data_IF_786896436084
#
_entry.id   IF_786896436084
#
_cell.length_a   1.000
_cell.length_b   1.000
_cell.length_c   1.000
_cell.angle_alpha   90.00
_cell.angle_beta   90.00
_cell.angle_gamma   90.00
#
_symmetry.space_group_name_H-M   'P 1'
#
loop_
_entity.id
_entity.type
_entity.pdbx_description
1 polymer ?
#
# COMPACT_ATOMS: atom_id res chain seq x y z
N UNK A 1 5.87 25.13 12.17
CA UNK A 1 5.56 23.80 11.13
C UNK A 1 6.40 23.91 10.35
N UNK A 2 6.96 22.79 9.66
CA UNK A 2 7.86 22.63 8.38
C UNK A 2 6.54 22.00 7.04
N UNK A 3 7.13 22.60 6.05
CA UNK A 3 5.59 22.71 5.23
C UNK A 3 6.51 21.51 4.28
N UNK A 4 7.67 21.03 4.01
CA UNK A 4 8.29 20.20 3.50
C UNK A 4 9.07 19.27 4.46
N UNK A 5 9.22 18.03 3.58
CA UNK A 5 9.66 17.05 4.04
C UNK A 5 10.07 15.77 3.45
N UNK A 6 11.13 15.02 3.38
CA UNK A 6 11.38 14.22 2.70
C UNK A 6 11.20 12.60 2.87
N UNK A 7 10.22 11.89 2.52
CA UNK A 7 9.65 10.79 3.15
C UNK A 7 9.42 9.90 1.99
N UNK A 8 9.09 8.57 2.56
CA UNK A 8 8.53 7.61 1.43
C UNK A 8 7.40 7.31 1.70
N UNK A 9 6.82 8.50 0.62
CA UNK A 9 5.16 8.07 0.67
C UNK A 9 4.31 7.00 0.51
N UNK A 10 4.72 5.88 0.00
CA UNK A 10 4.01 4.40 -0.15
C UNK A 10 4.48 3.62 1.22
N UNK A 11 5.43 3.45 1.62
CA UNK A 11 5.55 3.50 3.14
C UNK A 11 4.79 4.02 4.09
N UNK A 12 4.53 5.32 4.40
CA UNK A 12 4.12 6.37 5.55
C UNK A 12 2.84 5.46 4.87
N UNK A 13 2.20 5.94 3.93
CA UNK A 13 0.71 5.44 3.62
C UNK A 13 0.35 4.02 4.27
N UNK A 14 1.28 3.49 3.64
CA UNK A 14 1.47 1.62 4.38
C UNK A 14 1.06 1.31 5.85
N UNK A 15 2.17 1.98 6.57
CA UNK A 15 2.22 2.42 8.00
C UNK A 15 0.80 2.79 8.52
N UNK A 16 0.39 3.90 8.01
CA UNK A 16 -1.15 4.34 8.48
C UNK A 16 -2.15 3.63 8.16
N UNK A 17 -2.47 3.09 7.51
CA UNK A 17 -3.51 2.34 6.77
C UNK A 17 -3.31 1.26 7.66
N UNK A 18 -2.67 1.02 7.95
CA UNK A 18 -2.53 -0.98 8.88
C UNK A 18 -2.92 -0.62 10.17
N UNK A 19 -2.45 0.95 10.43
CA UNK A 19 -2.67 1.25 12.02
C UNK A 19 -4.10 1.63 11.96
N UNK A 20 -4.80 2.25 11.22
CA UNK A 20 -6.04 2.96 11.09
C UNK A 20 -7.15 1.70 10.92
N UNK A 21 -6.48 0.91 9.79
CA UNK A 21 -7.51 -0.22 9.61
C UNK A 21 -7.83 -1.29 10.80
N UNK A 22 -6.35 -1.36 11.56
CA UNK A 22 -6.77 -2.23 13.09
C UNK A 22 -7.28 -1.40 13.71
N UNK A 23 -7.37 -0.48 14.18
CA UNK A 23 -8.02 0.46 14.93
C UNK A 23 -10.31 0.30 14.33
N UNK A 24 -10.45 0.84 13.12
CA UNK A 24 -11.17 0.36 12.61
C UNK A 24 -12.48 -0.99 13.10
N UNK A 25 -11.54 -1.76 12.48
CA UNK A 25 -11.63 -3.21 12.41
C UNK A 25 -12.18 -4.14 13.80
N UNK A 26 -11.08 -3.47 14.97
CA UNK A 26 -11.51 -3.39 16.15
C UNK A 26 -12.50 -3.04 17.45
N UNK A 27 -12.66 -2.05 16.44
CA UNK A 27 -14.05 -1.21 17.03
C UNK A 27 -15.35 -1.28 16.52
N UNK A 28 -16.63 -1.60 17.68
CA UNK A 28 -17.85 -1.86 16.94
C UNK A 28 -18.51 -0.64 17.03
N UNK A 29 -19.74 -0.71 16.42
CA UNK A 29 -20.72 0.66 15.87
C UNK A 29 -21.04 1.19 17.51
N UNK A 30 -20.76 2.80 17.27
CA UNK A 30 -20.94 3.43 18.34
C UNK A 30 -19.97 4.21 19.26
N UNK A 31 -18.50 3.62 19.17
CA UNK A 31 -17.32 3.44 19.43
C UNK A 31 -16.42 4.60 18.23
N UNK A 32 -15.23 5.36 18.91
CA UNK A 32 -14.68 5.68 18.60
C UNK A 32 -13.75 5.33 17.86
N UNK A 33 -13.03 6.12 17.08
CA UNK A 33 -11.21 6.55 16.49
C UNK A 33 -10.98 7.44 16.31
N UNK A 34 -9.84 8.09 16.96
CA UNK A 34 -9.05 9.00 17.22
C UNK A 34 -8.06 9.04 16.85
N UNK A 35 -7.42 9.87 15.06
CA UNK A 35 -6.22 10.05 14.72
C UNK A 35 -5.74 11.28 14.84
N UNK A 36 -4.25 11.90 14.87
CA UNK A 36 -4.16 12.67 15.46
C UNK A 36 -2.44 12.55 14.56
N UNK A 37 -2.03 13.64 13.68
CA UNK A 37 -0.77 13.62 13.50
C UNK A 37 -0.06 15.21 13.97
N UNK A 38 0.78 15.14 14.27
CA UNK A 38 1.33 16.51 14.97
C UNK A 38 2.69 16.75 15.14
N UNK A 39 3.42 17.89 14.91
CA UNK A 39 4.90 17.11 14.61
C UNK A 39 5.02 18.38 16.15
N UNK A 40 6.40 17.77 16.67
CA UNK A 40 7.12 17.75 18.31
C UNK A 40 8.67 18.66 17.43
N UNK A 41 8.94 19.00 18.62
CA UNK A 41 10.42 19.35 18.83
C UNK A 41 11.19 18.73 18.79
N UNK A 42 12.27 18.65 17.50
CA UNK A 42 13.10 17.75 16.91
C UNK A 42 14.83 18.50 17.49
N UNK A 43 15.50 17.70 18.11
CA UNK A 43 16.92 17.54 18.72
C UNK A 43 18.12 18.25 17.64
N UNK A 44 17.91 17.41 16.46
CA UNK A 44 17.83 18.10 15.05
C UNK A 44 17.66 19.08 14.57
N UNK A 45 18.50 19.91 14.16
CA UNK A 45 17.32 21.25 13.46
C UNK A 45 17.65 20.95 12.31
N UNK A 46 17.90 19.78 11.89
CA UNK A 46 17.58 19.45 10.06
C UNK A 46 16.80 18.23 9.96
N UNK A 47 16.11 18.39 11.13
CA UNK A 47 14.84 17.26 10.93
C UNK A 47 13.37 18.03 11.16
N UNK A 48 12.35 17.35 10.52
CA UNK A 48 11.10 17.22 11.62
C UNK A 48 10.84 16.60 11.97
N UNK A 49 10.45 16.22 13.16
CA UNK A 49 9.78 15.12 14.01
C UNK A 49 8.18 15.18 14.63
N UNK A 50 7.82 14.24 13.60
CA UNK A 50 6.12 14.22 13.81
C UNK A 50 5.70 12.74 14.64
N UNK A 51 5.03 13.00 15.27
CA UNK A 51 3.96 12.38 16.27
C UNK A 51 2.68 11.49 15.35
N UNK A 52 2.44 10.68 14.71
CA UNK A 52 1.24 9.99 14.77
C UNK A 52 0.68 9.23 15.95
N UNK A 53 -0.66 9.11 16.02
CA UNK A 53 -1.67 8.75 16.92
C UNK A 53 -2.81 8.71 16.47
N UNK A 54 -2.97 6.80 16.96
CA UNK A 54 -4.41 6.19 16.40
C UNK A 54 -4.56 6.21 17.82
N UNK A 55 -6.06 6.00 18.24
CA UNK A 55 -6.73 5.70 19.42
C UNK A 55 -8.16 5.09 18.96
N UNK A 56 -8.48 4.19 19.34
CA UNK A 56 -9.88 3.93 19.75
C UNK A 56 -10.18 3.04 20.78
N UNK A 57 -11.48 2.86 20.89
CA UNK A 57 -12.49 2.49 22.01
C UNK A 57 -13.20 1.27 21.92
N UNK A 58 -12.00 0.67 21.25
CA UNK A 58 -12.62 -0.61 20.94
C UNK A 58 -12.30 -1.92 21.76
N UNK A 59 -12.35 -3.03 21.48
CA UNK A 59 -12.33 -3.96 22.28
C UNK A 59 -11.07 -4.37 23.24
N UNK A 60 -10.22 -3.47 22.64
CA UNK A 60 -8.58 -3.74 23.53
C UNK A 60 -8.07 -4.91 23.53
N UNK A 61 -6.97 -5.10 23.90
CA UNK A 61 -5.95 -6.19 24.05
C UNK A 61 -5.78 -6.68 25.90
N UNK A 62 -5.19 -7.92 25.99
CA UNK A 62 -5.19 -8.15 27.15
C UNK A 62 -3.41 -7.95 27.49
N UNK A 63 -3.51 -8.26 28.69
CA UNK A 63 -2.04 -7.70 29.29
C UNK A 63 -0.87 -8.95 28.77
N UNK A 64 -1.03 -10.22 28.66
CA UNK A 64 -0.85 -11.23 28.08
C UNK A 64 -0.27 -11.11 26.89
N UNK A 65 -1.36 -10.63 26.05
CA UNK A 65 -1.01 -10.49 24.68
C UNK A 65 -0.51 -8.95 23.78
N UNK A 66 -0.53 -8.50 24.88
CA UNK A 66 0.34 -6.94 24.74
C UNK A 66 1.73 -7.05 24.56
N UNK A 67 2.72 -7.53 25.30
CA UNK A 67 4.09 -8.18 24.45
C UNK A 67 4.04 -9.21 23.15
N UNK A 68 3.75 -9.76 22.55
CA UNK A 68 3.43 -10.51 21.44
C UNK A 68 2.62 -9.98 20.12
N UNK A 69 2.26 -8.80 20.40
CA UNK A 69 1.45 -8.29 19.09
C UNK A 69 2.26 -7.89 18.11
N UNK A 70 3.69 -7.32 17.88
CA UNK A 70 4.26 -7.32 16.96
C UNK A 70 5.28 -8.48 16.95
N UNK A 71 4.70 -9.92 17.58
CA UNK A 71 5.15 -11.25 16.39
C UNK A 71 4.61 -11.53 15.57
N UNK A 72 4.77 -12.09 14.26
CA UNK A 72 4.76 -12.83 13.30
C UNK A 72 3.17 -13.87 13.59
N UNK A 73 2.57 -13.96 12.98
CA UNK A 73 1.72 -14.74 12.83
C UNK A 73 0.87 -14.53 14.59
N UNK A 74 1.00 -13.79 15.50
CA UNK A 74 0.63 -13.49 16.33
C UNK A 74 -0.88 -13.25 16.18
N UNK A 75 -2.02 -13.38 16.97
CA UNK A 75 -3.58 -13.33 17.21
C UNK A 75 -4.01 -13.15 18.57
N UNK A 76 -4.69 -12.64 19.09
CA UNK A 76 -5.02 -12.71 20.57
C UNK A 76 -6.50 -13.93 20.30
N UNK A 77 -7.22 -13.68 19.31
CA UNK A 77 -7.99 -14.69 19.15
C UNK A 77 -8.16 -15.76 17.92
N UNK A 78 -8.58 -16.94 18.34
CA UNK A 78 -8.78 -17.43 16.71
C UNK A 78 -9.89 -17.07 16.20
N UNK A 79 -10.15 -17.36 14.71
CA UNK A 79 -11.21 -17.27 13.66
C UNK A 79 -12.18 -18.11 14.03
N UNK A 80 -12.42 -18.26 15.36
CA UNK A 80 -13.84 -19.27 15.53
C UNK A 80 -14.12 -18.41 16.39
N UNK A 81 -13.89 -17.65 17.25
CA UNK A 81 -14.53 -16.87 17.83
C UNK A 81 -14.92 -15.22 17.48
N UNK A 82 -13.98 -15.18 16.53
CA UNK A 82 -14.54 -13.24 15.89
C UNK A 82 -14.28 -13.20 15.15
N UNK A 83 -15.06 -13.45 13.43
CA UNK A 83 -15.35 -13.51 11.91
C UNK A 83 -14.30 -12.42 11.33
N UNK A 84 -13.04 -12.16 12.59
CA UNK A 84 -12.13 -10.94 11.64
C UNK A 84 -11.01 -11.52 11.12
N UNK A 85 -10.91 -11.62 9.85
CA UNK A 85 -9.85 -12.20 8.96
C UNK A 85 -8.83 -11.17 9.32
N UNK A 86 -7.54 -12.11 9.28
CA UNK A 86 -6.16 -11.11 9.22
C UNK A 86 -5.04 -12.71 9.37
N UNK A 87 -3.70 -11.99 8.79
CA UNK A 87 -2.47 -12.81 8.55
C UNK A 87 -1.96 -12.81 9.87
N UNK A 88 -2.13 -11.65 10.92
CA UNK A 88 -1.09 -11.84 11.50
C UNK A 88 0.18 -11.00 11.09
N UNK A 89 0.39 -10.88 10.12
CA UNK A 89 1.64 -10.21 9.60
C UNK A 89 1.41 -8.34 9.34
N UNK A 90 0.30 -7.35 9.85
CA UNK A 90 0.50 -5.69 9.04
C UNK A 90 1.17 -5.21 10.65
N UNK A 91 1.06 -5.64 11.82
CA UNK A 91 1.79 -4.82 12.91
C UNK A 91 3.36 -5.21 12.85
N UNK A 92 3.99 -6.43 12.47
CA UNK A 92 5.44 -7.07 12.79
C UNK A 92 5.74 -5.89 11.38
N UNK A 93 5.70 -5.97 10.38
CA UNK A 93 5.59 -5.71 9.16
C UNK A 93 5.74 -3.96 9.66
N UNK A 94 4.52 -3.48 10.02
CA UNK A 94 4.80 -1.64 10.64
C UNK A 94 5.74 -1.40 11.61
N UNK A 95 6.18 -2.26 12.30
CA UNK A 95 7.49 -2.35 12.94
C UNK A 95 8.68 -1.80 12.37
N UNK A 96 8.75 -2.96 11.52
CA UNK A 96 10.05 -3.34 10.74
C UNK A 96 10.34 -1.58 10.01
N UNK A 97 9.21 -1.54 9.07
CA UNK A 97 8.62 -0.30 8.29
C UNK A 97 9.74 1.44 9.22
N UNK A 98 9.03 1.00 10.15
CA UNK A 98 9.07 2.30 11.13
C UNK A 98 10.51 2.08 11.74
N UNK A 99 10.75 1.29 11.96
CA UNK A 99 12.19 1.15 12.63
C UNK A 99 12.98 1.26 11.39
N UNK A 100 12.99 0.83 10.32
CA UNK A 100 13.89 1.47 8.71
C UNK A 100 14.02 2.58 8.88
N UNK A 101 13.10 3.30 9.43
CA UNK A 101 12.91 4.74 8.85
C UNK A 101 13.73 5.56 9.76
N UNK A 102 13.77 4.88 11.01
CA UNK A 102 14.97 5.35 12.39
C UNK A 102 13.82 6.30 13.27
N UNK A 103 12.39 5.18 12.99
CA UNK A 103 11.45 5.56 14.28
C UNK A 103 11.62 4.57 14.71
N UNK A 104 10.44 4.90 15.96
CA UNK A 104 10.15 3.97 16.91
C UNK A 104 8.10 3.84 17.21
N UNK A 105 7.22 2.46 17.03
CA UNK A 105 6.25 2.68 17.62
C UNK A 105 6.14 2.27 19.08
N UNK A 106 4.76 2.70 19.75
CA UNK A 106 4.63 2.50 21.18
C UNK A 106 3.09 2.33 21.09
N UNK A 107 2.62 0.91 21.83
CA UNK A 107 1.08 0.43 22.28
C UNK A 107 0.90 0.86 23.29
N UNK A 108 -0.49 0.97 23.96
CA UNK A 108 -0.93 1.13 24.88
C UNK A 108 -2.61 0.54 24.72
N UNK A 109 -2.61 -0.51 25.65
CA UNK A 109 -3.75 -1.61 25.27
C UNK A 109 -4.62 -1.73 26.84
N UNK A 110 -6.13 -1.83 27.10
CA UNK A 110 -6.58 -2.28 28.29
C UNK A 110 -7.95 -3.10 27.36
N UNK A 111 -7.86 -4.45 27.87
CA UNK A 111 -8.83 -5.50 27.28
C UNK A 111 -10.74 -4.47 27.88
N UNK A 112 -11.32 -4.26 26.67
CA UNK A 112 -12.71 -3.58 27.26
C UNK A 112 -12.70 -2.40 27.41
N UNK A 113 -11.17 -1.59 27.13
CA UNK A 113 -11.31 -0.15 27.13
C UNK A 113 -10.95 0.59 25.74
N UNK A 114 -10.46 0.46 24.99
CA UNK A 114 -9.66 0.16 23.58
C UNK A 114 -7.61 0.62 23.41
N UNK A 115 -7.30 0.59 22.41
CA UNK A 115 -6.16 0.54 22.13
C UNK A 115 -5.49 1.83 22.11
N UNK A 116 -4.43 2.42 21.71
CA UNK A 116 -3.69 3.89 21.34
C UNK A 116 -2.24 3.04 20.72
N UNK A 117 -1.93 3.47 19.87
CA UNK A 117 -0.67 3.46 18.84
C UNK A 117 -0.02 4.78 18.95
N UNK A 118 1.21 4.60 18.84
CA UNK A 118 1.87 6.34 18.64
C UNK A 118 3.19 5.92 18.33
N UNK A 119 3.23 6.45 17.09
CA UNK A 119 4.43 6.49 16.09
C UNK A 119 5.06 7.91 16.13
N UNK A 120 6.34 7.60 16.17
CA UNK A 120 7.10 8.93 16.14
C UNK A 120 8.73 8.73 15.76
N UNK A 121 8.28 9.60 14.45
CA UNK A 121 9.42 9.55 13.29
C UNK A 121 10.20 10.80 12.76
N UNK A 122 11.24 10.83 12.64
CA UNK A 122 12.01 11.80 11.96
C UNK A 122 12.56 12.17 10.73
N UNK A 123 11.74 13.09 9.59
CA UNK A 123 12.58 13.28 8.55
C UNK A 123 12.95 14.58 8.19
N UNK A 124 13.94 14.42 7.44
CA UNK A 124 14.79 15.14 6.67
C UNK A 124 13.66 16.39 6.17
N UNK A 125 14.29 17.55 6.71
CA UNK A 125 13.28 18.79 6.25
C UNK A 125 14.19 18.97 4.46
N UNK A 126 12.91 19.29 3.95
CA UNK A 126 13.05 19.88 2.53
C UNK A 126 12.80 21.49 2.37
N UNK A 127 13.60 21.72 1.69
CA UNK A 127 13.23 22.86 1.23
C UNK A 127 12.27 23.04 -0.15
N UNK A 128 11.19 24.53 0.08
CA UNK A 128 10.60 24.64 -1.52
C UNK A 128 11.47 24.30 -2.92
N UNK A 129 12.62 24.69 -3.19
CA UNK A 129 13.37 24.28 -4.27
C UNK A 129 13.74 22.98 -4.49
N UNK A 130 13.24 21.88 -3.33
CA UNK A 130 13.90 20.20 -3.44
C UNK A 130 12.42 20.13 -4.46
N UNK A 131 10.88 20.54 -3.72
CA UNK A 131 9.81 20.32 -4.03
C UNK A 131 9.98 20.48 -5.40
N UNK A 132 10.53 21.72 -6.15
CA UNK A 132 10.23 21.75 -7.38
C UNK A 132 10.90 20.84 -8.51
N UNK A 133 12.29 20.33 -7.89
CA UNK A 133 12.90 19.41 -8.57
C UNK A 133 12.36 17.99 -8.73
N UNK A 134 11.46 17.54 -7.67
CA UNK A 134 10.61 16.72 -7.85
C UNK A 134 9.48 16.87 -8.85
N UNK A 135 8.61 18.48 -8.97
CA UNK A 135 8.07 17.84 -10.07
C UNK A 135 8.38 18.18 -11.29
N UNK A 136 9.46 18.68 -11.61
CA UNK A 136 10.44 18.81 -12.45
C UNK A 136 10.75 17.65 -13.32
N UNK A 137 10.95 16.48 -12.15
CA UNK A 137 11.53 14.95 -12.42
C UNK A 137 10.37 14.69 -12.92
N UNK A 138 9.27 14.41 -12.47
CA UNK A 138 7.87 14.45 -12.78
C UNK A 138 7.67 15.24 -14.28
N UNK A 139 8.16 14.53 -14.97
CA UNK A 139 8.40 14.75 -16.44
C UNK A 139 7.05 15.33 -16.97
N UNK A 140 5.96 16.54 -17.29
CA UNK A 140 4.66 16.65 -18.66
C UNK A 140 5.13 16.04 -19.51
N UNK A 141 6.13 15.85 -20.63
CA UNK A 141 6.85 14.79 -21.25
C UNK A 141 6.39 13.34 -21.25
N UNK A 142 6.17 12.95 -19.70
CA UNK A 142 6.19 11.47 -19.82
C UNK A 142 4.37 11.14 -19.93
N UNK A 143 3.72 11.83 -19.60
CA UNK A 143 2.00 12.02 -19.24
C UNK A 143 1.75 11.94 -21.11
N UNK A 144 2.42 12.89 -21.73
CA UNK A 144 1.85 13.12 -23.06
C UNK A 144 2.84 11.83 -24.09
N UNK A 145 3.37 11.11 -23.76
CA UNK A 145 4.08 10.14 -24.30
C UNK A 145 2.83 8.93 -24.01
N UNK A 146 2.63 8.89 -22.75
CA UNK A 146 1.47 7.91 -22.48
C UNK A 146 0.67 8.05 -23.20
N UNK A 147 -0.34 9.15 -23.61
CA UNK A 147 -1.38 9.46 -24.93
C UNK A 147 -1.54 8.44 -25.82
N UNK A 148 -2.59 8.02 -25.86
CA UNK A 148 -2.93 6.96 -27.31
C UNK A 148 -2.51 5.36 -26.66
N UNK A 149 -1.14 5.55 -25.87
CA UNK A 149 -0.82 4.16 -25.72
C UNK A 149 -1.79 2.99 -25.56
N UNK A 150 -1.63 1.94 -26.40
CA UNK A 150 -2.13 0.25 -25.87
C UNK A 150 -1.79 -0.61 -24.85
N UNK A 151 -2.59 -0.61 -23.82
CA UNK A 151 -1.97 -1.47 -22.75
C UNK A 151 -3.27 -2.53 -22.71
N UNK A 152 -2.33 -4.36 -22.33
CA UNK A 152 -2.98 -5.31 -22.23
C UNK A 152 -3.29 -5.32 -20.41
N UNK A 153 -4.45 -5.68 -19.83
CA UNK A 153 -4.47 -5.14 -18.67
C UNK A 153 -4.95 -6.56 -18.09
N UNK A 154 -4.19 -8.02 -17.59
CA UNK A 154 -4.68 -9.31 -17.36
C UNK A 154 -4.98 -9.18 -15.75
N UNK A 155 -6.08 -9.09 -15.37
CA UNK A 155 -6.75 -8.97 -13.94
C UNK A 155 -7.77 -9.98 -13.93
N UNK A 156 -8.18 -10.83 -12.90
CA UNK A 156 -9.20 -11.53 -12.66
C UNK A 156 -10.53 -11.42 -11.95
N UNK A 157 -9.78 -10.25 -11.02
CA UNK A 157 -11.31 -10.02 -10.74
C UNK A 157 -11.98 -8.44 -11.01
N UNK A 158 -13.34 -8.14 -11.22
CA UNK A 158 -13.81 -7.82 -12.34
C UNK A 158 -13.80 -6.25 -11.09
N UNK A 159 -13.74 -5.87 -9.98
CA UNK A 159 -13.87 -4.50 -9.69
C UNK A 159 -12.23 -3.68 -10.24
N UNK A 160 -10.91 -4.81 -9.33
CA UNK A 160 -9.85 -4.18 -10.00
C UNK A 160 -10.07 -3.59 -11.38
N UNK A 161 -10.28 -4.55 -11.86
CA UNK A 161 -10.15 -4.36 -13.30
C UNK A 161 -10.81 -3.21 -13.90
N UNK A 162 -11.82 -2.88 -13.38
CA UNK A 162 -12.68 -1.49 -13.94
C UNK A 162 -12.12 -0.35 -13.26
N UNK A 163 -11.69 -0.62 -12.32
CA UNK A 163 -10.60 0.75 -11.39
C UNK A 163 -9.66 0.68 -12.39
N UNK A 164 -8.92 -0.28 -12.56
CA UNK A 164 -7.59 0.39 -13.33
C UNK A 164 -8.19 0.69 -14.94
N UNK A 165 -8.90 -0.01 -15.54
CA UNK A 165 -9.55 0.98 -16.77
C UNK A 165 -9.95 2.41 -16.61
N UNK A 166 -10.48 2.48 -15.33
CA UNK A 166 -11.01 3.96 -15.31
C UNK A 166 -9.65 5.04 -15.01
N UNK A 167 -9.01 4.34 -14.30
CA UNK A 167 -7.89 5.26 -13.89
C UNK A 167 -6.84 5.25 -15.09
N UNK A 168 -6.60 4.44 -16.02
CA UNK A 168 -5.65 4.79 -17.38
C UNK A 168 -6.66 5.60 -18.85
N UNK A 169 -7.76 5.29 -18.17
CA UNK A 169 -8.32 5.98 -19.31
C UNK A 169 -8.55 7.51 -18.92
N UNK A 170 -8.58 8.25 -17.73
CA UNK A 170 -8.29 9.12 -17.05
C UNK A 170 -7.40 9.93 -17.97
N UNK A 171 -5.64 9.20 -18.20
CA UNK A 171 -4.78 9.70 -18.78
C UNK A 171 -4.55 9.08 -20.61
N UNK A 172 -6.03 9.10 -21.10
CA UNK A 172 -5.90 8.98 -22.11
C UNK A 172 -5.84 7.35 -23.14
N UNK A 173 -5.23 6.37 -21.64
CA UNK A 173 -4.40 5.04 -22.32
C UNK A 173 -5.76 4.31 -22.67
N UNK A 174 -5.54 3.18 -23.65
CA UNK A 174 -6.37 2.30 -24.15
C UNK A 174 -6.23 1.36 -23.41
N UNK A 175 -7.05 0.63 -22.92
CA UNK A 175 -6.91 -0.67 -22.38
C UNK A 175 -7.73 -1.55 -22.83
N UNK A 176 -6.76 -3.26 -23.45
CA UNK A 176 -7.71 -4.28 -23.45
C UNK A 176 -7.38 -4.98 -22.41
N UNK A 177 -8.62 -5.99 -22.02
CA UNK A 177 -8.93 -6.94 -20.97
C UNK A 177 -8.63 -8.33 -20.86
N UNK A 178 -7.53 -9.06 -20.30
CA UNK A 178 -7.38 -10.25 -20.38
C UNK A 178 -7.90 -10.81 -18.91
N UNK A 179 -9.01 -11.58 -18.79
CA UNK A 179 -9.13 -12.37 -16.97
C UNK A 179 -8.36 -13.43 -16.84
N UNK A 180 -7.60 -13.88 -17.22
CA UNK A 180 -6.35 -14.70 -16.79
C UNK A 180 -4.74 -14.75 -17.54
N UNK A 181 -4.46 -15.37 -17.38
CA UNK A 181 -2.66 -15.22 -17.94
C UNK A 181 -2.93 -15.97 -19.32
N UNK A 182 -3.67 -16.93 -19.35
CA UNK A 182 -3.68 -17.78 -21.05
C UNK A 182 -4.75 -17.01 -21.82
N UNK A 183 -5.73 -16.19 -21.55
CA UNK A 183 -6.07 -15.20 -22.32
C UNK A 183 -5.69 -13.77 -22.49
N UNK A 184 -4.59 -13.51 -21.94
CA UNK A 184 -3.64 -12.49 -22.33
C UNK A 184 -2.50 -12.89 -23.00
N UNK A 185 -2.19 -14.70 -23.42
CA UNK A 185 -1.47 -14.80 -24.12
C UNK A 185 -1.89 -15.20 -25.78
N UNK A 186 -3.26 -15.51 -25.40
CA UNK A 186 -3.97 -15.52 -26.91
C UNK A 186 -4.51 -14.41 -27.45
N UNK A 187 -4.67 -13.18 -26.63
CA UNK A 187 -4.89 -11.61 -27.24
C UNK A 187 -3.33 -11.39 -27.81
N UNK A 188 -2.38 -11.60 -27.17
CA UNK A 188 -0.96 -10.90 -27.82
C UNK A 188 -0.55 -11.89 -29.30
N UNK A 189 -0.90 -13.32 -29.13
CA UNK A 189 -0.97 -14.21 -30.01
C UNK A 189 -1.41 -13.94 -31.38
N UNK A 190 -2.61 -13.55 -31.43
CA UNK A 190 -3.52 -12.86 -32.18
C UNK A 190 -2.89 -10.98 -32.76
N UNK A 191 -2.29 -10.44 -32.05
CA UNK A 191 -2.21 -9.20 -32.32
C UNK A 191 -0.97 -8.72 -33.31
N UNK A 192 -1.00 -8.10 -33.80
CA UNK A 192 0.51 -7.62 -34.82
C UNK A 192 0.95 -6.92 -34.05
N UNK A 193 2.39 -7.41 -34.05
CA UNK A 193 3.37 -6.82 -33.47
C UNK A 193 3.48 -5.49 -33.12
N UNK A 194 4.00 -4.69 -31.61
CA UNK A 194 3.71 -3.40 -31.58
C UNK A 194 2.21 -2.74 -31.08
N UNK A 195 0.92 -3.54 -31.20
CA UNK A 195 -0.34 -3.44 -30.89
C UNK A 195 0.12 -3.09 -29.15
N UNK A 196 0.26 -3.86 -28.50
CA UNK A 196 0.35 -3.26 -27.59
C UNK A 196 1.42 -3.08 -26.69
N UNK A 197 1.83 -2.01 -26.38
CA UNK A 197 2.63 -0.91 -25.67
C UNK A 197 3.26 -1.74 -24.18
N UNK A 198 2.51 -1.97 -23.47
CA UNK A 198 2.80 -2.46 -22.12
C UNK A 198 1.70 -3.62 -21.59
N UNK A 199 2.05 -4.76 -20.97
CA UNK A 199 1.09 -5.61 -20.16
C UNK A 199 1.40 -5.48 -18.79
N UNK A 200 0.20 -5.16 -18.15
CA UNK A 200 -0.07 -4.97 -16.62
C UNK A 200 -0.80 -6.13 -16.64
N UNK A 201 -0.18 -6.83 -15.78
CA UNK A 201 -0.61 -8.43 -14.95
C UNK A 201 -0.59 -8.21 -13.35
N UNK A 202 -1.46 -9.06 -13.01
CA UNK A 202 -1.86 -9.75 -12.02
C UNK A 202 -1.39 -10.70 -11.89
N UNK A 203 -0.30 -11.15 -10.39
CA UNK A 203 0.19 -12.67 -10.41
C UNK A 203 -0.41 -13.99 -10.20
N UNK A 204 -2.03 -13.33 -9.31
CA UNK A 204 -2.70 -14.28 -8.73
C UNK A 204 -4.12 -14.26 -9.71
N UNK A 205 -3.76 -14.99 -10.87
CA UNK A 205 -5.04 -15.34 -11.33
C UNK A 205 -5.07 -16.96 -11.48
N UNK A 206 -7.10 -17.56 -11.60
CA UNK A 206 -6.96 -18.32 -12.42
C UNK A 206 -6.53 -18.81 -13.86
N UNK A 207 -6.32 -20.48 -13.80
CA UNK A 207 -6.10 -20.83 -15.09
C UNK A 207 -4.57 -20.58 -15.55
N UNK A 208 -4.24 -19.65 -15.22
CA UNK A 208 -2.59 -19.46 -15.61
C UNK A 208 -2.39 -18.21 -14.99
N UNK A 209 -1.45 -18.04 -14.21
CA UNK A 209 -1.05 -17.61 -12.98
C UNK A 209 0.01 -16.50 -13.90
N UNK A 210 0.64 -15.36 -13.28
CA UNK A 210 0.95 -13.96 -14.00
C UNK A 210 2.70 -14.44 -14.50
N UNK A 211 3.17 -15.21 -13.02
CA UNK A 211 4.58 -15.54 -13.76
C UNK A 211 4.97 -17.02 -14.09
N UNK A 212 3.89 -17.63 -14.89
CA UNK A 212 3.67 -18.39 -16.08
C UNK A 212 3.41 -17.67 -16.94
N UNK A 213 2.67 -16.84 -17.53
CA UNK A 213 1.99 -16.46 -18.59
C UNK A 213 3.27 -15.56 -18.95
N UNK A 214 4.17 -14.55 -18.37
CA UNK A 214 5.04 -13.35 -18.21
C UNK A 214 6.43 -14.50 -18.66
N UNK A 215 6.94 -15.68 -18.58
CA UNK A 215 7.98 -16.39 -18.43
C UNK A 215 6.90 -17.12 -20.24
N UNK A 216 5.66 -17.47 -20.66
CA UNK A 216 5.95 -17.40 -21.72
C UNK A 216 6.17 -16.68 -22.89
N UNK A 217 5.31 -15.72 -22.27
CA UNK A 217 5.88 -13.88 -22.88
C UNK A 217 7.00 -13.68 -23.70
N UNK A 218 7.80 -13.68 -22.73
CA UNK A 218 9.41 -13.92 -22.89
C UNK A 218 9.94 -15.35 -23.84
N UNK A 219 9.36 -15.64 -23.66
CA UNK A 219 9.69 -16.77 -24.83
C UNK A 219 9.28 -16.51 -26.32
N UNK A 220 8.13 -16.44 -26.29
CA UNK A 220 7.24 -15.83 -27.93
C UNK A 220 8.49 -15.05 -28.51
N UNK A 221 9.24 -13.80 -27.60
CA UNK A 221 9.75 -12.49 -28.32
C UNK A 221 11.48 -13.49 -29.13
N UNK A 222 11.70 -14.11 -28.16
CA UNK A 222 13.02 -15.18 -28.62
C UNK A 222 12.62 -15.77 -30.18
N UNK A 223 11.76 -16.19 -30.30
CA UNK A 223 11.32 -16.97 -31.84
C UNK A 223 10.54 -16.02 -33.22
N UNK A 224 10.49 -14.69 -32.98
CA UNK A 224 10.22 -13.64 -33.59
C UNK A 224 11.48 -12.61 -34.12
#
# INVERSE_FOLDING_TARGET
>A
YHTFIFCDRVKLQEIMLNIISNAIKYTSDGHAVHVKIYEKNSENPRKARFIFTCEDTGIGMSEEYLPHIFEEFSREHTTTENKVAGTGLGLPIVKSMIELMGGSIQVESTQGVGTKFTVDISFDMASESDVYRDQISEQPDVLEKLEAKRILLAEDNDLNAEIAIELLAEEKIVVDRAKDGAECLDKLEKAVPGYYDMILMDIQMPVMDGYDAAARIRRMKDEK
#
